data_IF_228690967242
#
_entry.id   IF_228690967242
#
_cell.length_a   1.000
_cell.length_b   1.000
_cell.length_c   1.000
_cell.angle_alpha   90.00
_cell.angle_beta   90.00
_cell.angle_gamma   90.00
#
_symmetry.space_group_name_H-M   'P 1'
#
loop_
_entity.id
_entity.type
_entity.pdbx_description
1 polymer ?
#
# COMPACT_ATOMS: atom_id res chain seq x y z
N UNK A 1 -28.94 1.48 11.54
CA UNK A 1 -27.47 1.11 11.59
C UNK A 1 -26.96 2.23 10.63
N UNK A 2 -26.49 3.39 10.82
CA UNK A 2 -26.09 4.27 9.84
C UNK A 2 -24.71 4.27 8.80
N UNK A 3 -25.03 3.57 7.59
CA UNK A 3 -23.86 3.34 6.41
C UNK A 3 -23.73 4.77 6.18
N UNK A 4 -22.60 5.66 7.21
CA UNK A 4 -22.05 6.75 7.11
C UNK A 4 -20.76 6.15 6.06
N UNK A 5 -21.00 6.67 5.02
CA UNK A 5 -19.79 7.41 4.77
C UNK A 5 -18.82 7.33 4.83
N UNK A 6 -17.83 6.02 5.75
CA UNK A 6 -16.40 5.73 5.68
C UNK A 6 -16.42 5.92 4.14
N UNK A 7 -16.04 6.57 3.92
CA UNK A 7 -15.18 6.68 2.15
C UNK A 7 -13.97 7.42 3.14
N UNK A 8 -13.61 5.41 2.99
CA UNK A 8 -12.37 5.35 4.07
C UNK A 8 -11.07 6.42 3.79
N UNK A 9 -11.42 7.54 5.08
CA UNK A 9 -10.54 8.31 5.16
C UNK A 9 -9.35 8.50 5.74
N UNK A 10 -8.63 7.22 5.65
CA UNK A 10 -7.36 6.99 5.22
C UNK A 10 -6.74 6.35 3.96
N UNK A 11 -7.73 5.84 2.92
CA UNK A 11 -7.37 5.52 1.43
C UNK A 11 -6.00 6.29 0.91
N UNK A 12 -6.32 7.41 0.93
CA UNK A 12 -5.01 8.40 0.57
C UNK A 12 -3.49 8.21 1.20
N UNK A 13 -4.29 8.43 2.28
CA UNK A 13 -2.81 8.04 3.53
C UNK A 13 -2.39 6.36 3.20
N UNK A 14 -2.93 5.47 2.71
CA UNK A 14 -2.84 4.28 2.41
C UNK A 14 -2.04 3.95 1.06
N UNK A 15 -2.42 4.61 0.11
CA UNK A 15 -1.90 5.22 -1.63
C UNK A 15 -0.48 5.56 -1.30
N UNK A 16 -0.58 6.79 -0.15
CA UNK A 16 0.91 7.57 -0.06
C UNK A 16 1.64 6.31 0.87
N UNK A 17 1.40 5.68 1.20
CA UNK A 17 2.18 4.59 2.02
C UNK A 17 2.60 3.69 1.08
N UNK A 18 1.80 2.95 0.45
CA UNK A 18 2.24 2.20 -0.61
C UNK A 18 3.17 2.70 -1.82
N UNK A 19 3.02 4.16 -2.25
CA UNK A 19 3.92 4.31 -3.04
C UNK A 19 5.48 4.82 -2.49
N UNK A 20 5.73 5.14 -1.22
CA UNK A 20 7.02 5.20 -0.10
C UNK A 20 7.43 3.73 -0.53
N UNK A 21 6.60 2.79 -0.20
CA UNK A 21 7.29 1.50 -0.34
C UNK A 21 7.89 1.87 -1.47
N UNK A 22 7.07 1.89 -2.94
CA UNK A 22 7.55 1.67 -3.91
C UNK A 22 8.82 2.56 -4.50
N UNK A 23 8.57 4.02 -4.21
CA UNK A 23 9.83 4.72 -3.65
C UNK A 23 11.31 3.92 -3.13
N UNK A 24 10.97 3.39 -1.97
CA UNK A 24 12.56 2.84 -1.20
C UNK A 24 12.41 1.82 -2.07
N UNK A 25 11.82 0.52 -2.63
CA UNK A 25 12.20 -0.58 -3.75
C UNK A 25 13.28 0.06 -4.59
N UNK A 26 12.66 1.36 -5.10
CA UNK A 26 13.70 1.89 -6.34
C UNK A 26 14.67 2.17 -6.08
N UNK A 27 14.75 3.06 -4.60
CA UNK A 27 15.99 3.33 -4.34
C UNK A 27 17.03 2.32 -3.60
N UNK A 28 16.45 1.71 -3.02
CA UNK A 28 17.32 0.22 -2.81
C UNK A 28 18.52 0.01 -3.27
N UNK A 29 18.38 -0.02 -4.90
CA UNK A 29 19.71 -0.71 -5.94
C UNK A 29 20.61 0.41 -6.31
N UNK A 30 20.33 1.84 -6.12
CA UNK A 30 21.27 2.71 -6.17
C UNK A 30 22.25 2.73 -4.67
N UNK A 31 21.57 2.37 -3.34
CA UNK A 31 22.85 2.08 -2.32
C UNK A 31 23.45 0.48 -2.52
N UNK A 32 23.68 0.02 -3.48
CA UNK A 32 24.54 -1.06 -3.55
C UNK A 32 23.69 -2.44 -2.78
N UNK A 33 22.12 -2.47 -2.60
CA UNK A 33 21.54 -3.16 -1.41
C UNK A 33 20.89 -4.46 -1.86
N UNK A 34 21.05 -5.60 -0.36
CA UNK A 34 20.74 -7.28 -0.56
C UNK A 34 19.30 -6.70 -1.24
N UNK A 35 19.24 -7.95 -2.08
CA UNK A 35 17.76 -8.35 -2.38
C UNK A 35 16.62 -8.12 -1.94
N UNK A 36 16.90 -8.55 -0.58
CA UNK A 36 15.84 -8.21 0.59
C UNK A 36 15.37 -6.62 0.69
N UNK A 37 16.57 -5.59 0.36
CA UNK A 37 15.77 -4.37 0.06
C UNK A 37 14.71 -3.95 -0.94
N UNK A 38 14.82 -4.62 -1.88
CA UNK A 38 14.19 -4.64 -2.58
C UNK A 38 12.56 -5.55 -2.41
N UNK A 39 12.64 -6.53 -2.09
CA UNK A 39 11.85 -7.25 -1.85
C UNK A 39 10.69 -7.04 -0.76
N UNK A 40 11.41 -6.49 0.68
CA UNK A 40 10.53 -6.43 1.83
C UNK A 40 9.22 -5.00 1.32
N UNK A 41 9.99 -3.75 0.92
CA UNK A 41 9.72 -3.00 0.66
C UNK A 41 8.29 -3.28 -0.86
N UNK A 42 8.79 -3.84 -1.88
CA UNK A 42 7.78 -4.48 -3.02
C UNK A 42 6.49 -5.34 -2.28
N UNK A 43 6.87 -6.28 -1.43
CA UNK A 43 6.07 -7.01 -0.16
C UNK A 43 4.50 -6.27 0.17
N UNK A 44 5.32 -5.27 1.18
CA UNK A 44 4.90 -3.89 1.93
C UNK A 44 3.68 -3.13 0.93
N UNK A 45 4.00 -3.10 -0.59
CA UNK A 45 3.45 -2.04 -1.37
C UNK A 45 1.93 -3.24 -1.81
N UNK A 46 2.52 -4.32 -2.55
CA UNK A 46 1.07 -5.50 -2.64
C UNK A 46 0.25 -5.25 -1.40
N UNK A 47 0.49 -5.78 -0.30
CA UNK A 47 0.16 -5.97 0.99
C UNK A 47 -1.23 -4.73 0.88
N UNK A 48 -0.78 -3.52 0.72
CA UNK A 48 -1.23 -1.97 1.12
C UNK A 48 -2.53 -2.33 -0.24
N UNK A 49 -1.57 -2.78 -0.88
CA UNK A 49 -3.32 -2.49 -2.81
C UNK A 49 -4.16 -3.72 -2.44
N UNK A 50 -3.35 -4.75 -1.72
CA UNK A 50 -4.66 -6.09 -1.58
C UNK A 50 -5.86 -5.36 -1.04
N UNK A 51 -5.00 -4.93 0.52
CA UNK A 51 -6.25 -4.17 1.54
C UNK A 51 -6.80 -3.44 1.40
N UNK A 52 -6.50 -2.51 0.06
CA UNK A 52 -7.47 -1.44 -0.47
C UNK A 52 -8.51 -2.12 -1.32
N UNK A 53 -8.14 -3.34 -2.32
CA UNK A 53 -8.67 -3.59 -3.22
C UNK A 53 -10.06 -4.70 -2.40
N UNK A 54 -9.58 -5.35 -1.02
CA UNK A 54 -10.72 -6.12 -0.55
C UNK A 54 -11.37 -5.00 0.16
N UNK A 55 -11.23 -3.89 0.91
CA UNK A 55 -11.77 -3.08 1.97
C UNK A 55 -12.70 -2.54 0.87
N UNK A 56 -12.71 -2.09 -1.09
CA UNK A 56 -13.50 -1.67 -1.86
C UNK A 56 -14.50 -2.76 -2.44
N UNK A 57 -14.41 -4.02 -1.95
CA UNK A 57 -14.94 -5.19 -2.59
C UNK A 57 -16.34 -5.25 -1.47
N UNK A 58 -15.76 -4.84 -0.37
CA UNK A 58 -16.48 -5.15 1.08
C UNK A 58 -17.46 -3.98 0.74
N UNK A 59 -16.99 -3.04 0.96
CA UNK A 59 -17.77 -1.63 0.49
C UNK A 59 -18.49 -1.97 -0.34
N UNK A 60 -18.88 -2.53 -1.61
CA UNK A 60 -19.13 -2.32 -3.29
C UNK A 60 -20.70 -3.86 -2.92
N UNK A 61 -20.34 -4.66 -1.90
CA UNK A 61 -21.40 -5.47 -1.42
C UNK A 61 -22.69 -5.25 -0.18
#
# INVERSE_FOLDING_TARGET
>A
MSRIRMRVRGEGLMWAAAGFCLLAALAAPAFGDSATAVTVPLTGAVSIAGGIAWLRRDQAA
#
